data_IF_764236128736
#
_entry.id   IF_764236128736
#
_cell.length_a   1.000
_cell.length_b   1.000
_cell.length_c   1.000
_cell.angle_alpha   90.00
_cell.angle_beta   90.00
_cell.angle_gamma   90.00
#
_symmetry.space_group_name_H-M   'P 1'
#
loop_
_entity.id
_entity.type
_entity.pdbx_description
1 polymer ?
#
# COMPACT_ATOMS: atom_id res chain seq x y z
N UNK A 1 -48.80 34.09 61.31
CA UNK A 1 -47.34 33.68 60.80
C UNK A 1 -47.03 32.61 61.95
N UNK A 2 -46.99 31.00 61.48
CA UNK A 2 -46.53 29.60 62.21
C UNK A 2 -46.92 29.70 63.82
N UNK A 3 -48.16 29.22 64.06
CA UNK A 3 -48.13 27.39 63.45
C UNK A 3 -46.85 26.59 63.89
N UNK A 4 -46.83 25.75 65.40
CA UNK A 4 -46.78 24.26 65.20
C UNK A 4 -46.60 24.00 66.79
N UNK A 5 -47.83 23.15 67.13
CA UNK A 5 -48.50 21.90 67.08
C UNK A 5 -47.87 20.63 67.70
N UNK A 6 -48.74 20.22 68.61
CA UNK A 6 -48.24 18.81 69.92
C UNK A 6 -47.77 18.27 69.28
N UNK A 7 -47.20 17.31 70.27
CA UNK A 7 -46.51 16.08 70.88
C UNK A 7 -47.95 15.07 71.14
N UNK A 8 -48.27 14.07 69.83
CA UNK A 8 -48.70 12.83 70.41
C UNK A 8 -47.89 11.87 70.35
N UNK A 9 -48.20 10.79 71.42
CA UNK A 9 -47.57 9.66 70.80
C UNK A 9 -48.20 8.21 70.77
N UNK A 10 -47.90 7.65 70.23
CA UNK A 10 -48.55 6.35 69.27
C UNK A 10 -47.57 5.02 69.09
N UNK A 11 -47.73 4.41 69.44
CA UNK A 11 -46.93 2.79 68.77
C UNK A 11 -46.59 2.43 68.25
N UNK A 12 -44.95 1.85 68.98
CA UNK A 12 -44.29 0.96 68.22
C UNK A 12 -45.28 -0.70 68.08
N UNK A 13 -45.20 -0.95 66.58
CA UNK A 13 -45.19 -2.08 65.96
C UNK A 13 -44.02 -2.76 65.66
N UNK A 14 -43.75 -4.29 66.46
CA UNK A 14 -42.68 -4.90 66.20
C UNK A 14 -42.86 -5.91 65.09
N UNK A 15 -42.12 -5.04 63.97
CA UNK A 15 -42.18 -5.81 63.07
C UNK A 15 -41.43 -7.49 63.16
N UNK A 16 -41.94 -8.90 63.52
CA UNK A 16 -41.54 -9.69 63.53
C UNK A 16 -39.76 -9.78 62.93
N UNK A 17 -38.89 -10.42 63.36
CA UNK A 17 -37.49 -10.60 62.33
C UNK A 17 -37.79 -11.54 61.45
N UNK A 18 -38.99 -12.29 61.66
CA UNK A 18 -39.54 -13.10 59.95
C UNK A 18 -39.60 -12.45 58.75
N UNK A 19 -40.55 -11.19 59.01
CA UNK A 19 -40.63 -10.52 58.36
C UNK A 19 -40.08 -9.24 57.76
N UNK A 20 -38.71 -8.82 58.25
CA UNK A 20 -37.68 -8.33 57.41
C UNK A 20 -37.11 -9.14 57.00
N UNK A 21 -36.39 -10.57 57.13
CA UNK A 21 -35.98 -11.45 56.12
C UNK A 21 -37.07 -11.60 54.86
N UNK A 22 -38.24 -11.64 55.11
CA UNK A 22 -39.24 -11.81 53.77
C UNK A 22 -39.11 -11.07 52.71
N UNK A 23 -38.82 -9.70 53.84
CA UNK A 23 -38.72 -8.27 53.11
C UNK A 23 -37.23 -8.20 52.33
N UNK A 24 -36.21 -8.61 53.03
CA UNK A 24 -34.95 -8.54 52.40
C UNK A 24 -34.70 -9.54 51.31
N UNK A 25 -35.47 -11.08 51.39
CA UNK A 25 -35.44 -11.49 50.69
C UNK A 25 -35.90 -11.39 49.36
N UNK A 26 -37.14 -10.63 49.38
CA UNK A 26 -38.04 -10.20 47.99
C UNK A 26 -37.25 -9.28 47.07
N UNK A 27 -36.72 -7.88 48.26
CA UNK A 27 -35.68 -7.10 47.97
C UNK A 27 -34.22 -7.76 47.35
N UNK A 28 -33.88 -9.00 47.56
CA UNK A 28 -32.69 -9.66 47.10
C UNK A 28 -33.13 -10.04 45.68
N UNK A 29 -34.47 -11.23 45.69
CA UNK A 29 -35.27 -11.58 44.51
C UNK A 29 -35.90 -10.13 43.36
N UNK A 30 -35.93 -9.26 43.84
CA UNK A 30 -36.36 -8.06 42.82
C UNK A 30 -35.22 -7.25 42.35
N UNK A 31 -33.50 -7.78 43.17
CA UNK A 31 -32.55 -6.64 42.77
C UNK A 31 -31.10 -7.77 41.63
N UNK A 32 -32.25 -8.83 41.71
CA UNK A 32 -31.08 -9.81 40.35
C UNK A 32 -31.22 -8.99 39.57
N UNK A 33 -30.01 -8.55 38.85
CA UNK A 33 -29.50 -7.56 37.43
C UNK A 33 -30.59 -8.78 36.51
N UNK A 34 -31.66 -7.82 36.01
CA UNK A 34 -32.55 -8.11 34.74
C UNK A 34 -31.08 -7.85 34.04
N UNK A 35 -30.11 -8.26 33.05
CA UNK A 35 -29.85 -8.16 32.15
C UNK A 35 -30.95 -8.10 31.15
N UNK A 36 -31.17 -6.66 31.02
CA UNK A 36 -31.94 -6.26 30.20
C UNK A 36 -30.98 -6.76 28.81
N UNK A 37 -31.35 -8.12 28.20
CA UNK A 37 -30.45 -8.26 27.10
C UNK A 37 -30.83 -7.35 26.01
N UNK A 38 -30.18 -6.54 25.79
CA UNK A 38 -30.69 -5.09 24.84
C UNK A 38 -30.19 -5.85 23.42
N UNK A 39 -31.95 -4.97 23.10
CA UNK A 39 -31.64 -5.08 21.40
C UNK A 39 -30.92 -4.87 20.82
N UNK A 40 -30.21 -5.42 19.90
CA UNK A 40 -28.83 -4.92 19.32
C UNK A 40 -28.66 -5.01 17.79
N UNK A 41 -29.90 -4.10 17.04
CA UNK A 41 -30.14 -3.61 15.59
C UNK A 41 -29.13 -3.04 15.63
N UNK A 42 -28.63 -2.04 16.14
CA UNK A 42 -28.17 -0.92 15.36
C UNK A 42 -26.63 -1.26 15.08
N UNK A 43 -26.47 -2.67 16.16
CA UNK A 43 -25.10 -3.00 15.90
C UNK A 43 -25.09 -3.81 14.74
N UNK A 44 -25.86 -4.57 14.16
CA UNK A 44 -26.23 -5.09 13.20
C UNK A 44 -25.99 -4.23 11.99
N UNK A 45 -27.25 -2.98 12.16
CA UNK A 45 -26.78 -1.99 11.01
C UNK A 45 -25.63 -1.63 10.68
N UNK A 46 -24.73 -1.48 12.18
CA UNK A 46 -23.48 -0.72 11.56
C UNK A 46 -22.15 -1.97 11.06
N UNK A 47 -22.62 -2.99 11.17
CA UNK A 47 -21.73 -4.10 10.64
C UNK A 47 -21.99 -4.15 8.93
N UNK A 48 -23.38 -4.16 8.34
CA UNK A 48 -23.84 -4.03 7.47
C UNK A 48 -23.48 -2.83 6.36
N UNK A 49 -23.10 -1.48 7.39
CA UNK A 49 -22.66 -0.24 6.60
C UNK A 49 -21.31 0.09 6.19
N UNK A 50 -20.96 -0.72 7.67
CA UNK A 50 -19.41 -1.18 7.33
C UNK A 50 -19.11 -1.99 5.94
N UNK A 51 -19.64 -3.17 6.14
CA UNK A 51 -19.36 -4.24 4.93
C UNK A 51 -19.85 -3.47 3.13
N UNK A 52 -20.55 -2.45 3.90
CA UNK A 52 -21.01 -2.00 2.33
C UNK A 52 -20.34 -0.92 2.01
N UNK A 53 -19.73 -0.13 2.69
CA UNK A 53 -18.95 1.13 2.75
C UNK A 53 -17.42 0.77 1.99
N UNK A 54 -17.04 -0.31 2.23
CA UNK A 54 -15.82 -1.04 1.77
C UNK A 54 -15.58 -1.09 0.08
N UNK A 55 -16.90 -1.77 -0.33
CA UNK A 55 -17.71 -1.96 -1.56
C UNK A 55 -17.82 -0.83 -2.60
N UNK A 56 -17.77 0.44 -1.99
CA UNK A 56 -18.78 1.97 -2.40
C UNK A 56 -17.74 2.91 -2.64
N UNK A 57 -16.69 2.87 -2.57
CA UNK A 57 -15.30 3.15 -3.09
C UNK A 57 -14.68 2.84 -4.39
N UNK A 58 -15.32 1.42 -5.21
CA UNK A 58 -14.56 1.36 -6.44
C UNK A 58 -16.08 1.44 -7.31
N UNK A 59 -16.75 2.59 -7.44
CA UNK A 59 -17.44 2.83 -8.29
C UNK A 59 -17.19 2.40 -10.08
N UNK A 60 -16.90 1.57 -10.60
CA UNK A 60 -16.53 1.43 -12.03
C UNK A 60 -16.20 0.38 -12.91
N UNK A 61 -17.71 -0.31 -12.48
CA UNK A 61 -17.65 -1.50 -14.18
C UNK A 61 -17.66 -3.51 -13.35
N UNK A 62 -18.85 -3.70 -14.22
CA UNK A 62 -19.27 -5.35 -13.65
C UNK A 62 -19.97 -5.79 -12.99
N UNK A 63 -21.38 -5.97 -14.04
CA UNK A 63 -22.53 -5.61 -12.95
C UNK A 63 -22.82 -7.78 -12.07
N UNK A 64 -22.00 -8.22 -12.49
CA UNK A 64 -21.72 -9.55 -12.04
C UNK A 64 -20.78 -9.75 -10.33
N UNK A 65 -19.50 -9.14 -9.96
CA UNK A 65 -18.54 -9.09 -9.22
C UNK A 65 -19.11 -8.07 -7.82
N UNK A 66 -19.76 -6.85 -8.81
CA UNK A 66 -19.92 -6.25 -6.75
C UNK A 66 -21.34 -6.65 -6.26
N UNK A 67 -22.10 -7.38 -7.01
CA UNK A 67 -23.23 -8.39 -6.37
C UNK A 67 -23.22 -9.11 -5.70
N UNK A 68 -22.21 -10.11 -6.32
CA UNK A 68 -21.85 -10.95 -5.23
C UNK A 68 -21.84 -10.39 -3.57
N UNK A 69 -20.51 -9.50 -3.22
CA UNK A 69 -19.93 -8.77 -2.07
C UNK A 69 -21.61 -8.31 -1.47
N UNK A 70 -22.24 -7.88 -2.25
CA UNK A 70 -23.62 -7.28 -1.46
C UNK A 70 -24.51 -7.58 -1.30
N UNK A 71 -24.62 -9.32 -1.97
CA UNK A 71 -25.70 -9.98 -1.64
C UNK A 71 -24.76 -10.56 -0.04
N UNK A 72 -23.57 -11.24 0.08
CA UNK A 72 -23.17 -11.74 0.96
C UNK A 72 -22.98 -10.96 2.02
N UNK A 73 -23.35 -9.68 2.03
CA UNK A 73 -22.98 -8.52 3.17
C UNK A 73 -25.09 -8.36 3.59
N UNK A 74 -25.83 -8.31 2.77
CA UNK A 74 -27.36 -8.55 3.09
C UNK A 74 -27.89 -10.03 3.45
N UNK A 75 -27.28 -11.32 3.27
CA UNK A 75 -27.48 -12.37 3.87
C UNK A 75 -26.52 -12.18 5.53
N UNK A 76 -25.65 -11.67 5.69
CA UNK A 76 -25.29 -11.47 7.34
C UNK A 76 -25.51 -10.74 8.05
N UNK A 77 -26.48 -9.79 7.35
CA UNK A 77 -27.57 -8.30 7.82
C UNK A 77 -28.81 -9.64 8.34
N UNK A 78 -29.02 -10.32 7.41
CA UNK A 78 -30.36 -10.91 7.77
C UNK A 78 -30.31 -12.05 8.67
N UNK A 79 -29.34 -12.44 8.73
CA UNK A 79 -28.44 -13.43 10.24
C UNK A 79 -28.39 -12.56 11.44
N UNK A 80 -27.89 -11.23 11.18
CA UNK A 80 -28.01 -11.08 12.60
C UNK A 80 -29.06 -10.28 12.91
N UNK A 81 -29.95 -9.74 12.33
CA UNK A 81 -31.32 -9.61 12.71
C UNK A 81 -31.68 -10.44 13.28
N UNK A 82 -31.91 -11.74 12.60
CA UNK A 82 -32.83 -13.18 13.16
C UNK A 82 -31.83 -13.86 14.66
N UNK A 83 -30.79 -13.57 15.10
CA UNK A 83 -30.27 -14.16 16.17
C UNK A 83 -30.69 -12.89 17.41
N UNK A 84 -30.78 -11.71 16.91
CA UNK A 84 -31.71 -10.88 18.14
C UNK A 84 -32.92 -10.39 18.25
N UNK A 85 -33.60 -10.88 17.28
CA UNK A 85 -35.29 -11.24 17.06
C UNK A 85 -36.02 -10.83 18.29
N UNK A 86 -36.20 -12.27 18.99
CA UNK A 86 -36.51 -11.94 20.94
C UNK A 86 -36.10 -10.96 21.38
N UNK A 87 -35.59 -10.07 21.37
CA UNK A 87 -34.72 -9.12 21.94
C UNK A 87 -35.35 -7.83 21.60
N UNK A 88 -35.46 -7.82 20.05
CA UNK A 88 -36.47 -6.17 19.28
C UNK A 88 -37.15 -6.84 19.36
N UNK A 89 -38.22 -7.23 19.82
CA UNK A 89 -39.47 -7.24 19.93
C UNK A 89 -40.48 -5.94 19.15
N UNK A 90 -39.97 -4.78 20.65
CA UNK A 90 -40.39 -3.48 20.11
C UNK A 90 -39.82 -2.70 20.05
N UNK A 91 -38.95 -3.08 19.12
CA UNK A 91 -37.84 -1.87 18.55
C UNK A 91 -38.41 -1.36 17.25
N UNK A 92 -38.53 -0.03 16.88
CA UNK A 92 -38.62 0.21 15.48
C UNK A 92 -37.70 0.31 14.77
N UNK A 93 -36.23 0.19 14.90
CA UNK A 93 -35.35 -0.04 13.99
C UNK A 93 -34.80 -1.42 13.30
N UNK A 94 -35.71 -2.06 14.27
CA UNK A 94 -35.76 -3.79 14.20
C UNK A 94 -36.55 -4.38 12.82
N UNK A 95 -38.03 -3.50 13.14
CA UNK A 95 -39.13 -3.80 12.03
C UNK A 95 -38.64 -2.60 10.95
N UNK A 96 -38.42 -1.74 11.22
CA UNK A 96 -37.74 -1.21 9.73
C UNK A 96 -36.69 -1.86 8.93
N UNK A 97 -35.71 -2.17 9.73
CA UNK A 97 -34.31 -3.32 9.03
C UNK A 97 -34.54 -4.28 8.35
N UNK A 98 -35.88 -5.29 9.20
CA UNK A 98 -36.38 -6.62 8.90
C UNK A 98 -36.47 -6.31 7.16
N UNK A 99 -37.74 -5.48 7.28
CA UNK A 99 -38.24 -5.41 5.99
C UNK A 99 -37.10 -4.28 5.04
N UNK A 100 -36.28 -3.88 5.31
CA UNK A 100 -35.89 -3.30 4.29
C UNK A 100 -35.01 -4.19 3.19
N UNK A 101 -34.33 -5.01 4.43
CA UNK A 101 -33.23 -6.73 4.05
C UNK A 101 -34.20 -7.45 2.93
N UNK A 102 -35.90 -7.76 3.46
CA UNK A 102 -36.02 -8.07 2.22
C UNK A 102 -36.16 -7.55 0.71
N UNK A 103 -36.69 -6.26 0.99
CA UNK A 103 -36.87 -5.32 -0.13
C UNK A 103 -35.21 -5.03 -0.91
N UNK A 104 -34.22 -5.10 -0.16
CA UNK A 104 -33.27 -5.38 -0.78
C UNK A 104 -32.55 -6.50 -1.04
N UNK A 105 -32.76 -7.60 -0.50
CA UNK A 105 -32.43 -8.83 -1.22
C UNK A 105 -32.88 -8.90 -2.68
N UNK A 106 -34.72 -8.57 -2.83
CA UNK A 106 -35.35 -8.46 -4.09
C UNK A 106 -35.14 -7.85 -5.21
N UNK A 107 -34.61 -6.68 -4.99
CA UNK A 107 -34.24 -5.46 -5.21
C UNK A 107 -32.80 -5.56 -6.11
N UNK A 108 -32.34 -6.35 -5.35
CA UNK A 108 -30.51 -6.73 -5.97
C UNK A 108 -30.57 -8.61 -6.24
N UNK A 109 -31.64 -9.28 -6.47
CA UNK A 109 -32.21 -10.49 -7.02
C UNK A 109 -30.97 -11.06 -5.98
N UNK A 110 -30.78 -11.32 -4.72
CA UNK A 110 -29.72 -11.58 -3.95
C UNK A 110 -30.57 -13.27 -3.46
N UNK A 111 -29.61 -14.35 -3.30
CA UNK A 111 -30.41 -15.63 -3.60
C UNK A 111 -30.02 -15.54 -1.58
N UNK A 112 -31.05 -15.84 -0.96
CA UNK A 112 -30.89 -16.00 0.49
C UNK A 112 -30.08 -17.03 0.95
N UNK A 113 -29.92 -17.73 0.27
CA UNK A 113 -28.44 -18.98 0.54
C UNK A 113 -27.35 -18.64 0.28
N UNK A 114 -26.05 -19.05 0.67
CA UNK A 114 -24.88 -18.74 0.74
C UNK A 114 -23.99 -18.12 0.85
N UNK A 115 -22.38 -17.92 0.50
CA UNK A 115 -21.77 -17.12 1.80
C UNK A 115 -22.21 -16.28 2.41
N UNK A 116 -21.92 -16.04 3.37
CA UNK A 116 -21.93 -14.91 4.76
C UNK A 116 -20.63 -13.95 4.29
N UNK A 117 -20.44 -12.54 5.01
CA UNK A 117 -19.24 -12.26 5.42
C UNK A 117 -18.60 -12.99 6.58
N UNK A 118 -17.26 -13.84 5.98
CA UNK A 118 -16.11 -14.25 6.72
C UNK A 118 -15.95 -13.23 8.33
N UNK A 119 -16.08 -13.94 9.36
CA UNK A 119 -15.78 -12.84 10.43
C UNK A 119 -14.68 -12.09 10.44
N UNK A 120 -14.50 -10.97 10.57
CA UNK A 120 -12.84 -10.50 10.68
C UNK A 120 -12.28 -11.07 11.87
N UNK A 121 -10.83 -11.62 10.95
CA UNK A 121 -10.33 -11.79 12.25
C UNK A 121 -10.19 -11.13 13.31
N UNK A 122 -10.56 -11.42 14.22
CA UNK A 122 -9.93 -11.10 15.70
C UNK A 122 -9.47 -9.90 15.40
N UNK A 123 -9.39 -8.34 16.00
CA UNK A 123 -8.43 -7.61 16.16
C UNK A 123 -7.37 -8.07 16.54
N UNK A 124 -6.34 -8.12 16.18
CA UNK A 124 -4.94 -8.42 15.91
C UNK A 124 -4.41 -8.11 17.41
N UNK A 125 -4.20 -8.81 18.10
CA UNK A 125 -3.32 -8.97 19.63
C UNK A 125 -2.71 -7.35 19.30
N UNK A 126 -3.12 -6.38 20.41
CA UNK A 126 -2.15 -5.38 20.43
C UNK A 126 -0.69 -5.55 20.52
N UNK A 127 -0.36 -4.92 18.34
CA UNK A 127 1.00 -5.24 18.41
C UNK A 127 1.83 -5.05 19.69
N UNK A 128 3.27 -6.35 19.50
CA UNK A 128 4.12 -6.12 20.56
C UNK A 128 4.52 -4.26 20.20
N UNK A 129 5.29 -3.07 21.06
CA UNK A 129 6.20 -2.17 20.57
C UNK A 129 7.02 -2.43 19.28
N UNK A 130 7.73 -3.30 19.18
CA UNK A 130 8.62 -3.68 18.22
C UNK A 130 7.59 -4.08 16.66
N UNK A 131 6.52 -4.52 16.96
CA UNK A 131 5.43 -4.57 15.59
C UNK A 131 5.28 -3.48 14.86
N UNK A 132 5.58 -2.35 14.92
CA UNK A 132 5.88 -1.04 13.99
C UNK A 132 7.12 -1.13 13.37
N UNK A 133 8.30 -2.29 13.69
CA UNK A 133 9.61 -1.94 13.39
C UNK A 133 9.26 -3.27 12.25
N UNK A 134 9.65 -3.30 11.02
CA UNK A 134 9.59 -4.35 10.03
C UNK A 134 10.46 -4.69 10.06
N UNK A 135 11.79 -4.51 10.54
CA UNK A 135 13.12 -5.93 10.29
C UNK A 135 12.88 -6.31 11.68
N UNK A 136 12.49 -6.14 12.80
CA UNK A 136 12.48 -6.33 14.52
C UNK A 136 11.18 -7.61 14.37
N UNK A 137 10.08 -7.24 13.70
CA UNK A 137 9.12 -7.98 13.51
C UNK A 137 9.14 -9.18 12.86
N UNK A 138 10.04 -8.78 11.40
CA UNK A 138 10.15 -10.14 10.73
C UNK A 138 11.33 -10.80 11.05
N UNK A 139 12.14 -10.67 11.63
CA UNK A 139 13.58 -11.28 12.43
C UNK A 139 12.77 -12.11 13.42
N UNK A 140 12.16 -11.37 14.38
CA UNK A 140 11.15 -12.80 15.78
C UNK A 140 10.19 -13.82 14.94
N UNK A 141 9.58 -13.43 13.53
CA UNK A 141 9.31 -14.18 12.48
C UNK A 141 9.57 -15.41 12.30
N UNK A 142 10.44 -15.17 11.32
CA UNK A 142 11.23 -15.46 10.20
C UNK A 142 12.54 -16.77 10.79
N UNK A 143 13.16 -15.35 11.87
CA UNK A 143 14.53 -16.27 12.20
C UNK A 143 15.45 -15.49 11.63
N UNK A 144 15.33 -14.68 10.53
CA UNK A 144 16.21 -13.87 9.81
C UNK A 144 16.05 -12.82 9.21
N UNK A 145 17.32 -12.00 8.61
CA UNK A 145 16.99 -10.76 8.19
C UNK A 145 16.36 -11.06 6.99
N UNK A 146 15.18 -9.85 6.27
CA UNK A 146 14.52 -9.35 5.63
C UNK A 146 15.34 -9.36 3.94
N UNK A 147 14.86 -10.14 2.74
CA UNK A 147 15.54 -9.33 1.64
C UNK A 147 15.09 -8.08 1.22
N UNK A 148 16.30 -7.09 0.57
CA UNK A 148 15.54 -5.87 0.52
C UNK A 148 16.03 -6.12 -1.36
N UNK A 149 15.15 -5.14 -1.94
CA UNK A 149 14.88 -4.54 -3.36
C UNK A 149 15.14 -3.47 -3.63
N UNK A 150 15.52 -2.87 -4.89
CA UNK A 150 15.92 -1.65 -5.01
C UNK A 150 15.35 -0.75 -6.27
N UNK A 151 14.97 0.06 -5.97
CA UNK A 151 14.37 0.43 -7.36
C UNK A 151 15.04 2.00 -7.51
N UNK A 152 15.31 2.19 -9.27
CA UNK A 152 16.18 3.70 -9.25
C UNK A 152 15.53 4.29 -10.42
N UNK A 153 15.07 5.24 -10.43
CA UNK A 153 14.19 6.66 -11.36
C UNK A 153 14.94 7.58 -11.57
N UNK A 154 15.45 7.79 -12.78
CA UNK A 154 16.23 9.06 -12.82
C UNK A 154 17.08 9.80 -14.16
N UNK A 155 17.86 11.15 -14.24
CA UNK A 155 17.55 11.29 -15.76
C UNK A 155 16.70 11.44 -17.13
N UNK A 156 17.14 11.29 -17.79
CA UNK A 156 15.72 11.10 -18.94
C UNK A 156 14.84 9.60 -18.79
N UNK A 157 13.48 9.36 -18.39
CA UNK A 157 14.09 8.16 -17.03
C UNK A 157 14.57 7.02 -17.35
N UNK A 158 15.50 6.55 -17.05
CA UNK A 158 16.11 5.65 -16.28
C UNK A 158 15.39 5.04 -15.42
N UNK A 159 14.81 3.60 -15.65
CA UNK A 159 14.46 3.04 -14.57
C UNK A 159 15.18 1.50 -14.22
N UNK A 160 15.71 1.56 -13.56
CA UNK A 160 16.12 0.40 -12.94
C UNK A 160 15.06 -0.26 -12.01
N UNK A 161 14.75 -1.20 -12.35
CA UNK A 161 13.26 -2.29 -11.68
C UNK A 161 13.69 -2.70 -10.62
N UNK A 162 12.89 -3.26 -9.38
CA UNK A 162 13.60 -4.43 -8.25
C UNK A 162 13.89 -5.75 -9.14
N UNK A 163 13.41 -5.80 -10.17
CA UNK A 163 14.17 -6.97 -11.54
C UNK A 163 15.28 -7.08 -11.53
N UNK A 164 16.43 -6.33 -11.05
CA UNK A 164 17.27 -5.84 -11.42
C UNK A 164 17.42 -5.54 -13.21
N UNK A 165 16.53 -4.97 -13.87
CA UNK A 165 16.09 -4.63 -14.99
C UNK A 165 16.77 -2.91 -15.26
N UNK A 166 17.29 -2.86 -16.46
CA UNK A 166 17.17 -1.48 -16.70
C UNK A 166 16.74 -1.14 -17.75
N UNK A 167 15.80 0.28 -17.99
CA UNK A 167 15.18 0.69 -18.99
C UNK A 167 15.43 2.08 -19.03
N UNK A 168 15.59 2.34 -20.58
CA UNK A 168 15.31 4.34 -20.65
C UNK A 168 13.78 4.16 -21.60
N UNK A 169 13.39 5.20 -20.79
CA UNK A 169 11.64 5.49 -20.56
C UNK A 169 11.45 7.51 -21.13
N UNK A 170 10.62 6.83 -22.61
CA UNK A 170 9.96 8.14 -22.68
C UNK A 170 8.91 8.41 -22.49
N UNK A 171 8.26 7.92 -20.80
CA UNK A 171 7.01 7.99 -20.28
C UNK A 171 6.48 9.86 -20.06
N UNK A 172 5.81 10.39 -20.53
CA UNK A 172 5.17 11.23 -20.53
C UNK A 172 3.81 11.73 -19.48
N UNK A 173 3.63 12.01 -19.06
CA UNK A 173 2.45 12.64 -17.91
C UNK A 173 3.35 12.01 -16.47
N UNK A 174 1.79 11.75 -15.52
CA UNK A 174 1.91 10.83 -14.27
C UNK A 174 1.97 9.47 -14.43
N UNK A 175 2.71 8.39 -14.02
CA UNK A 175 2.86 7.22 -14.19
C UNK A 175 3.42 6.90 -12.63
N UNK A 176 2.68 5.73 -12.14
CA UNK A 176 2.37 4.71 -11.11
C UNK A 176 3.97 4.51 -11.36
N UNK A 177 4.74 4.34 -10.15
CA UNK A 177 6.21 3.82 -10.12
C UNK A 177 5.89 2.16 -9.11
N UNK A 178 4.88 2.62 -7.93
CA UNK A 178 5.12 2.06 -7.28
C UNK A 178 3.74 1.74 -6.96
N UNK A 179 2.43 0.81 -6.52
CA UNK A 179 1.03 0.95 -6.04
C UNK A 179 1.05 -0.79 -5.46
N UNK A 180 1.08 -0.89 -3.99
CA UNK A 180 0.44 -1.83 -3.13
C UNK A 180 0.09 -1.99 -2.39
N UNK A 181 0.07 -2.68 -1.83
CA UNK A 181 -0.89 -2.69 -0.41
C UNK A 181 -0.84 -1.46 0.88
N UNK A 182 0.50 -1.41 0.53
CA UNK A 182 0.97 -0.26 1.58
C UNK A 182 1.47 1.38 1.00
N UNK A 183 1.86 1.45 0.18
CA UNK A 183 2.50 2.44 -0.67
C UNK A 183 2.30 2.90 -1.81
N UNK A 184 1.89 4.03 -2.54
CA UNK A 184 1.58 4.50 -3.87
C UNK A 184 2.76 5.55 -4.11
N UNK A 185 3.72 4.85 -5.34
CA UNK A 185 4.50 6.47 -5.60
C UNK A 185 4.50 7.12 -6.94
N UNK A 186 3.65 7.93 -7.11
CA UNK A 186 3.21 8.46 -8.80
C UNK A 186 4.31 9.68 -9.21
N UNK A 187 5.22 9.28 -10.12
CA UNK A 187 6.07 10.45 -10.73
C UNK A 187 5.33 10.96 -12.16
N UNK A 188 5.90 12.26 -12.15
CA UNK A 188 5.13 13.26 -13.24
C UNK A 188 6.50 13.53 -14.13
N UNK A 189 6.75 12.74 -15.41
CA UNK A 189 7.33 13.75 -16.02
C UNK A 189 7.22 14.71 -17.94
N UNK A 190 7.86 15.52 -17.63
CA UNK A 190 7.70 16.63 -18.73
C UNK A 190 8.43 16.72 -19.78
N UNK A 191 8.19 16.87 -20.70
CA UNK A 191 8.92 16.81 -22.38
C UNK A 191 10.25 18.34 -21.99
N UNK A 192 11.26 17.78 -22.48
CA UNK A 192 12.81 19.06 -22.43
C UNK A 192 12.08 19.79 -23.72
N UNK A 193 12.98 20.91 -23.53
CA UNK A 193 12.78 21.77 -24.70
C UNK A 193 13.84 21.62 -25.97
N UNK A 194 13.49 20.81 -27.12
CA UNK A 194 14.56 20.44 -27.97
C UNK A 194 13.71 19.04 -28.56
N UNK A 195 13.28 18.24 -27.80
CA UNK A 195 12.90 16.78 -28.41
C UNK A 195 11.81 16.42 -28.21
N UNK A 196 11.06 15.33 -29.11
CA UNK A 196 9.78 15.43 -28.44
C UNK A 196 9.65 13.70 -27.58
N UNK A 197 10.99 13.52 -27.50
CA UNK A 197 11.03 11.92 -26.74
C UNK A 197 11.78 11.93 -25.63
N UNK A 198 12.61 12.99 -25.24
CA UNK A 198 13.25 13.34 -24.26
C UNK A 198 11.92 13.87 -22.79
N UNK A 199 12.00 13.71 -21.62
CA UNK A 199 11.57 13.82 -20.43
C UNK A 199 11.88 13.95 -19.21
N UNK A 200 11.99 15.27 -18.44
CA UNK A 200 12.74 15.33 -17.15
C UNK A 200 11.37 15.03 -15.70
N UNK A 201 11.91 14.34 -14.96
CA UNK A 201 11.03 14.38 -14.04
C UNK A 201 10.80 15.69 -13.37
N UNK A 202 9.19 16.00 -13.09
CA UNK A 202 9.36 17.26 -12.43
C UNK A 202 8.57 17.39 -11.07
N UNK A 203 8.02 16.24 -10.90
CA UNK A 203 7.33 16.13 -9.96
C UNK A 203 7.38 14.31 -9.28
N UNK A 204 7.27 14.39 -7.69
CA UNK A 204 7.31 13.10 -7.12
C UNK A 204 6.04 12.93 -6.30
N UNK A 205 5.09 11.83 -6.32
CA UNK A 205 4.06 12.05 -5.05
C UNK A 205 3.93 10.90 -4.50
N UNK A 206 4.52 10.59 -3.00
CA UNK A 206 4.36 9.39 -2.73
C UNK A 206 3.02 9.47 -1.34
N UNK A 207 2.22 8.84 -1.67
CA UNK A 207 1.26 8.23 -0.75
C UNK A 207 1.39 7.10 0.18
N UNK A 208 1.67 7.07 1.78
CA UNK A 208 2.19 6.29 2.91
C UNK A 208 0.95 5.85 3.19
N UNK A 209 0.28 4.82 2.72
CA UNK A 209 -1.90 3.99 2.91
C UNK A 209 -1.57 4.04 4.91
N UNK A 210 -2.41 3.71 5.25
CA UNK A 210 -2.83 4.12 6.86
C UNK A 210 -2.48 2.31 6.94
N UNK A 211 -2.15 2.30 7.92
CA UNK A 211 -0.94 0.94 8.63
C UNK A 211 -1.38 0.71 10.01
N UNK A 212 -2.17 -0.78 10.23
CA UNK A 212 -2.77 -0.67 11.57
C UNK A 212 -2.78 0.49 12.62
N UNK A 213 -2.07 0.28 13.65
CA UNK A 213 -1.95 1.52 14.17
C UNK A 213 -0.33 2.16 14.11
N UNK A 214 0.12 1.90 13.40
CA UNK A 214 1.68 2.14 13.17
C UNK A 214 1.59 3.30 12.35
N UNK A 215 1.02 4.03 11.57
CA UNK A 215 1.19 4.77 10.63
C UNK A 215 -0.26 5.26 10.23
N UNK A 216 -0.55 6.64 10.58
CA UNK A 216 -2.02 7.63 9.64
C UNK A 216 -1.40 8.00 8.03
N UNK A 217 -2.77 7.71 6.96
CA UNK A 217 -2.50 8.12 5.70
C UNK A 217 -1.39 9.30 5.81
N UNK A 218 0.30 9.35 5.01
CA UNK A 218 0.90 10.28 4.86
C UNK A 218 1.31 10.97 3.44
N UNK A 219 0.82 11.78 3.24
CA UNK A 219 1.42 12.57 2.05
C UNK A 219 2.61 13.02 1.54
N UNK A 220 3.54 12.75 1.00
CA UNK A 220 5.22 13.51 0.54
C UNK A 220 4.82 13.93 -0.86
N UNK A 221 5.40 15.22 -1.20
CA UNK A 221 5.29 15.93 -2.83
C UNK A 221 6.60 16.35 -3.00
N UNK A 222 7.22 15.70 -3.95
CA UNK A 222 8.25 17.17 -4.26
C UNK A 222 8.07 17.86 -5.91
N UNK A 223 8.68 18.60 -5.95
CA UNK A 223 8.57 19.21 -7.16
C UNK A 223 9.79 19.98 -7.36
N UNK A 224 10.80 20.42 -9.36
CA UNK A 224 11.57 20.65 -9.01
C UNK A 224 11.07 22.32 -8.37
N UNK A 225 12.24 22.75 -7.80
CA UNK A 225 13.09 23.92 -6.75
C UNK A 225 12.48 23.78 -5.35
N UNK A 226 12.00 22.02 -5.39
CA UNK A 226 11.12 22.33 -4.23
C UNK A 226 10.87 20.39 -3.61
N UNK A 227 11.72 20.06 -3.22
CA UNK A 227 12.30 19.30 -2.15
C UNK A 227 12.15 19.44 -0.91
N UNK A 228 11.08 19.01 -0.15
CA UNK A 228 10.52 19.78 1.02
C UNK A 228 11.10 18.67 2.08
N UNK A 229 11.80 18.78 3.32
CA UNK A 229 12.11 18.09 4.52
C UNK A 229 10.82 17.28 5.11
N UNK A 230 9.75 18.02 4.68
CA UNK A 230 8.53 17.52 5.10
C UNK A 230 7.36 16.72 4.68
N UNK A 231 6.33 16.54 5.07
CA UNK A 231 4.78 15.93 4.71
C UNK A 231 4.12 17.06 4.13
N UNK A 232 3.18 17.12 3.07
CA UNK A 232 2.17 17.88 3.12
C UNK A 232 1.32 19.14 3.50
N UNK A 233 1.30 18.01 4.99
CA UNK A 233 0.61 19.04 6.27
C UNK A 233 1.79 19.56 7.31
N UNK A 234 3.28 19.70 6.43
CA UNK A 234 4.15 20.38 7.50
C UNK A 234 4.73 19.16 8.67
N UNK A 235 4.50 18.59 8.66
CA UNK A 235 4.85 17.30 10.04
C UNK A 235 6.37 16.60 9.05
N UNK A 236 7.29 16.65 9.74
CA UNK A 236 8.52 15.66 9.55
C UNK A 236 8.28 14.55 10.00
N UNK A 237 7.44 14.36 10.94
CA UNK A 237 7.15 12.81 11.23
C UNK A 237 6.19 12.16 10.98
N UNK A 238 5.73 10.93 10.87
CA UNK A 238 4.46 10.40 10.57
C UNK A 238 4.50 10.18 12.34
N UNK A 239 3.68 9.92 12.92
CA UNK A 239 3.20 9.46 14.38
C UNK A 239 2.15 8.47 14.13
N UNK A 240 2.57 7.63 15.40
CA UNK A 240 2.01 6.21 15.17
C UNK A 240 1.17 6.85 16.22
N UNK A 241 -0.23 5.60 17.04
CA UNK A 241 -1.26 5.93 18.06
C UNK A 241 -0.31 6.02 19.17
N UNK A 242 0.65 5.57 19.17
CA UNK A 242 1.24 4.94 20.51
C UNK A 242 2.73 5.75 21.16
N UNK A 243 2.93 6.76 19.95
CA UNK A 243 3.77 7.66 20.24
C UNK A 243 5.27 7.11 19.16
N UNK A 244 5.23 6.20 18.59
CA UNK A 244 6.24 6.17 17.91
C UNK A 244 6.50 6.65 16.41
N UNK A 245 7.85 7.55 16.15
CA UNK A 245 8.09 8.06 14.90
C UNK A 245 8.16 6.90 14.06
N UNK A 246 7.55 6.18 13.46
CA UNK A 246 7.71 5.00 12.15
C UNK A 246 7.57 5.12 11.08
N UNK A 247 7.67 6.99 10.84
CA UNK A 247 7.85 7.66 9.36
C UNK A 247 8.58 8.85 9.93
N UNK A 248 9.61 8.96 9.07
CA UNK A 248 10.29 10.21 9.28
C UNK A 248 10.54 10.57 8.32
N UNK A 249 10.72 11.93 7.90
CA UNK A 249 11.74 12.64 6.74
C UNK A 249 12.99 13.39 7.25
N UNK A 250 13.94 13.43 6.63
CA UNK A 250 15.44 13.90 6.41
C UNK A 250 15.51 14.76 5.36
N UNK A 251 16.67 15.56 5.75
CA UNK A 251 17.22 16.04 4.63
C UNK A 251 18.52 16.42 4.73
N UNK A 252 20.00 16.43 4.15
CA UNK A 252 21.08 16.17 3.88
C UNK A 252 21.52 17.90 2.95
N UNK A 253 20.34 18.11 2.37
CA UNK A 253 20.36 19.77 1.51
C UNK A 253 18.85 19.94 1.25
N UNK A 254 18.50 20.94 2.14
CA UNK A 254 17.21 21.33 2.12
C UNK A 254 17.09 22.13 0.61
N UNK A 255 15.76 21.40 0.29
CA UNK A 255 15.51 22.29 -1.05
C UNK A 255 15.73 21.34 -2.51
N UNK A 256 16.48 20.53 -2.22
CA UNK A 256 17.23 19.83 -3.20
C UNK A 256 16.98 18.07 -2.50
N UNK A 257 16.94 17.89 -1.78
CA UNK A 257 16.94 16.43 -1.23
C UNK A 257 16.24 16.39 -0.42
N UNK A 258 15.41 14.83 -0.13
CA UNK A 258 15.06 14.12 0.90
C UNK A 258 15.04 12.52 1.16
N UNK A 259 15.27 12.35 2.40
CA UNK A 259 15.54 10.82 2.71
C UNK A 259 14.31 10.68 3.56
N UNK A 260 13.23 9.63 3.30
CA UNK A 260 11.94 9.21 3.67
C UNK A 260 12.15 7.42 4.58
N UNK A 261 11.99 7.69 6.00
CA UNK A 261 12.28 6.33 6.16
C UNK A 261 10.71 6.01 6.65
N UNK A 262 10.63 4.69 6.46
CA UNK A 262 9.15 4.16 6.49
C UNK A 262 9.66 2.92 7.74
N UNK A 263 9.74 2.50 8.72
CA UNK A 263 10.40 1.60 9.67
C UNK A 263 8.84 0.48 9.58
N UNK A 264 7.65 1.42 9.86
CA UNK A 264 6.73 0.66 9.86
C UNK A 264 6.38 -0.84 8.74
N UNK A 265 6.97 -0.71 7.41
CA UNK A 265 7.07 -1.40 6.48
C UNK A 265 8.54 -1.93 5.92
N UNK A 266 9.54 -1.05 6.78
CA UNK A 266 11.07 -1.25 6.32
C UNK A 266 11.52 -0.56 5.22
N UNK A 267 10.91 0.60 4.59
CA UNK A 267 10.98 1.09 3.72
C UNK A 267 11.91 2.49 3.49
N UNK A 268 12.49 2.54 2.16
CA UNK A 268 13.59 3.90 2.96
C UNK A 268 13.37 4.10 1.21
N UNK A 269 13.28 5.92 1.08
CA UNK A 269 13.07 6.54 0.18
C UNK A 269 13.96 7.79 0.05
N UNK A 270 14.81 7.94 -1.34
CA UNK A 270 15.64 9.26 -1.31
C UNK A 270 15.17 9.76 -2.69
N UNK A 271 14.96 11.43 -2.72
CA UNK A 271 14.21 11.87 -3.24
C UNK A 271 15.71 13.35 -3.38
N UNK A 272 15.69 13.25 -4.55
CA UNK A 272 17.14 14.34 -5.22
C UNK A 272 16.52 15.08 -6.31
N UNK A 273 16.75 16.72 -5.92
CA UNK A 273 16.54 17.41 -7.54
C UNK A 273 18.37 17.43 -7.90
N UNK A 274 18.70 17.11 -9.05
CA UNK A 274 19.33 16.88 -10.09
C UNK A 274 19.78 18.07 -10.94
N UNK A 275 20.14 19.15 -11.30
CA UNK A 275 19.78 20.66 -12.09
C UNK A 275 18.35 20.62 -11.92
N UNK A 276 17.81 19.96 -13.48
CA UNK A 276 15.92 20.81 -13.36
C UNK A 276 15.48 19.47 -13.75
N UNK A 277 15.88 18.10 -12.74
CA UNK A 277 14.86 16.81 -12.70
C UNK A 277 15.04 16.13 -11.58
N UNK A 278 13.61 15.72 -10.76
CA UNK A 278 14.10 14.84 -9.93
C UNK A 278 14.43 13.28 -9.80
N UNK A 279 15.00 12.62 -9.18
CA UNK A 279 15.38 11.32 -9.11
C UNK A 279 14.42 10.99 -7.81
N UNK A 280 14.19 9.40 -8.18
CA UNK A 280 13.84 8.48 -6.97
C UNK A 280 15.04 7.46 -6.49
N UNK A 281 14.83 7.32 -5.15
CA UNK A 281 15.69 5.63 -5.26
C UNK A 281 14.61 5.21 -4.14
N UNK A 282 14.40 3.92 -4.19
CA UNK A 282 13.42 3.16 -3.03
C UNK A 282 13.91 1.83 -3.17
N UNK A 283 14.52 1.66 -1.69
CA UNK A 283 14.62 0.53 -0.88
C UNK A 283 13.69 -0.42 0.15
N UNK A 284 13.29 -1.57 -0.39
CA UNK A 284 11.84 -2.09 0.51
C UNK A 284 11.88 -3.40 0.27
N UNK A 285 11.69 -4.07 1.70
CA UNK A 285 11.42 -5.69 1.39
C UNK A 285 10.87 -6.26 0.41
N UNK A 286 11.30 -7.50 0.04
CA UNK A 286 10.66 -8.04 -1.18
C UNK A 286 9.10 -8.32 -0.96
N UNK A 287 8.66 -8.91 0.30
CA UNK A 287 7.51 -9.23 0.68
C UNK A 287 6.62 -7.96 0.58
N UNK A 288 7.16 -6.47 0.53
CA UNK A 288 6.06 -5.11 0.62
C UNK A 288 5.67 -5.24 -0.76
N UNK A 289 6.68 -5.53 -1.79
CA UNK A 289 6.92 -5.43 -3.05
C UNK A 289 6.33 -5.77 -3.55
N UNK A 290 6.08 -6.97 -3.07
CA UNK A 290 4.81 -7.94 -3.66
C UNK A 290 3.86 -7.88 -3.44
N UNK A 291 3.43 -7.11 -2.95
CA UNK A 291 2.38 -7.60 -1.58
C UNK A 291 0.89 -6.20 -2.77
N UNK A 292 0.75 -6.79 -4.48
CA UNK A 292 -0.18 -5.88 -4.88
C UNK A 292 -1.03 -6.77 -5.34
N UNK A 293 -2.55 -6.07 -5.91
CA UNK A 293 -3.53 -7.06 -6.68
C UNK A 293 -3.21 -7.21 -7.68
N UNK A 294 -4.47 -8.35 -8.82
CA UNK A 294 -3.72 -8.39 -10.19
C UNK A 294 -4.27 -6.82 -10.71
N UNK A 295 -5.33 -6.20 -10.15
CA UNK A 295 -5.70 -4.87 -11.25
C UNK A 295 -4.47 -3.68 -10.93
N UNK A 296 -3.54 -3.86 -10.01
CA UNK A 296 -2.14 -2.91 -9.99
C UNK A 296 -1.21 -3.43 -10.76
N UNK A 297 -1.51 -3.73 -12.60
CA UNK A 297 -0.45 -4.29 -13.44
C UNK A 297 0.70 -3.50 -13.74
N UNK A 298 -0.07 -1.40 -13.85
CA UNK A 298 0.39 -0.80 -14.27
C UNK A 298 1.54 0.11 -13.32
N UNK A 299 2.90 -0.89 -12.65
CA UNK A 299 4.21 -0.22 -12.00
C UNK A 299 5.73 -0.36 -12.66
N UNK A 300 6.08 1.21 -12.86
CA UNK A 300 6.77 0.99 -13.68
C UNK A 300 8.33 0.16 -12.61
N UNK A 301 8.55 0.67 -11.06
CA UNK A 301 9.56 -0.10 -10.56
C UNK A 301 9.62 -1.94 -10.69
N UNK A 302 8.61 -2.60 -11.05
CA UNK A 302 8.06 -3.90 -11.20
C UNK A 302 8.60 -4.37 -12.33
N UNK A 303 7.57 -3.69 -13.48
CA UNK A 303 7.52 -4.65 -14.83
C UNK A 303 8.46 -3.64 -15.53
N UNK A 304 8.94 -2.22 -15.19
CA UNK A 304 9.26 -1.26 -16.20
C UNK A 304 8.38 -0.49 -16.87
N UNK A 305 8.68 -0.09 -17.97
CA UNK A 305 7.92 0.74 -18.77
C UNK A 305 7.52 0.19 -20.12
N UNK A 306 6.18 0.38 -20.41
CA UNK A 306 5.26 -0.49 -22.05
C UNK A 306 6.85 -0.15 -22.99
N UNK A 307 6.68 -1.43 -23.46
CA UNK A 307 7.65 -1.59 -24.48
C UNK A 307 7.42 -0.35 -25.77
N UNK A 308 6.29 0.37 -25.93
CA UNK A 308 6.00 1.07 -27.04
C UNK A 308 6.56 2.66 -26.37
N UNK A 309 6.90 2.54 -25.30
CA UNK A 309 7.65 4.12 -24.24
C UNK A 309 9.04 3.73 -23.76
N UNK A 310 9.76 2.38 -24.63
CA UNK A 310 11.25 1.87 -24.32
C UNK A 310 12.12 2.75 -25.40
N UNK A 311 12.81 3.57 -24.91
CA UNK A 311 14.13 4.25 -26.48
C UNK A 311 15.25 3.05 -26.13
N UNK A 312 15.88 3.36 -27.07
CA UNK A 312 16.98 2.82 -27.50
C UNK A 312 18.32 3.32 -27.43
N UNK A 313 19.44 2.69 -26.98
CA UNK A 313 20.82 3.48 -26.64
C UNK A 313 21.30 4.28 -28.03
N UNK A 314 21.27 5.44 -28.16
CA UNK A 314 22.42 6.09 -29.26
C UNK A 314 23.62 5.42 -29.43
N UNK A 315 24.37 5.09 -30.63
CA UNK A 315 25.56 4.99 -30.82
C UNK A 315 26.62 6.07 -29.99
N UNK A 316 27.41 5.85 -29.14
CA UNK A 316 28.27 6.87 -28.11
C UNK A 316 28.90 7.95 -28.80
N UNK A 317 28.86 8.83 -28.77
CA UNK A 317 29.67 9.98 -29.58
C UNK A 317 31.12 9.66 -28.52
N UNK A 318 32.30 10.33 -29.54
CA UNK A 318 33.74 10.04 -28.79
C UNK A 318 33.87 11.38 -27.68
N UNK A 319 33.18 11.94 -27.48
CA UNK A 319 33.16 13.38 -26.26
C UNK A 319 32.26 12.73 -25.37
N UNK A 320 31.10 12.06 -25.94
CA UNK A 320 29.84 11.43 -24.66
C UNK A 320 30.67 10.16 -23.77
N UNK A 321 31.58 9.20 -24.32
CA UNK A 321 32.12 8.66 -23.89
C UNK A 321 33.25 8.78 -23.30
N UNK A 322 34.14 9.41 -23.46
CA UNK A 322 35.55 10.15 -22.55
C UNK A 322 34.91 10.53 -21.11
N UNK A 323 34.11 11.56 -21.66
CA UNK A 323 33.30 12.13 -20.05
C UNK A 323 32.69 11.44 -19.12
N UNK A 324 32.11 10.47 -19.86
CA UNK A 324 31.34 9.59 -18.73
C UNK A 324 32.03 8.30 -18.17
N UNK A 325 33.11 8.06 -18.52
CA UNK A 325 34.47 7.65 -18.27
C UNK A 325 35.73 8.27 -17.16
N UNK A 326 35.56 9.27 -17.19
CA UNK A 326 35.70 10.52 -16.04
C UNK A 326 35.24 10.25 -14.94
N UNK A 327 34.11 9.93 -14.81
CA UNK A 327 32.86 10.00 -13.91
C UNK A 327 32.22 9.27 -13.14
N UNK A 328 32.15 8.15 -13.65
CA UNK A 328 31.92 6.77 -13.36
C UNK A 328 32.96 5.52 -13.65
N UNK A 329 33.01 4.83 -12.57
CA UNK A 329 33.91 3.69 -12.69
C UNK A 329 33.91 2.24 -12.84
N UNK A 330 32.41 2.20 -13.84
CA UNK A 330 32.01 1.06 -14.34
C UNK A 330 31.58 1.20 -15.78
N UNK A 331 31.76 0.49 -16.96
CA UNK A 331 30.89 0.33 -17.93
C UNK A 331 29.42 -0.61 -17.74
N UNK A 332 28.58 -0.29 -16.73
CA UNK A 332 27.26 -0.83 -16.92
C UNK A 332 26.04 -0.01 -16.83
N UNK A 333 24.80 -0.30 -16.36
CA UNK A 333 23.59 0.89 -16.52
C UNK A 333 23.75 2.34 -16.35
N UNK A 334 24.58 2.62 -15.24
CA UNK A 334 24.70 4.18 -14.78
C UNK A 334 25.58 4.94 -15.72
N UNK A 335 26.57 4.16 -16.22
CA UNK A 335 27.26 4.56 -17.81
C UNK A 335 26.12 4.65 -19.17
N UNK A 336 25.65 3.99 -18.91
CA UNK A 336 24.68 3.70 -19.91
C UNK A 336 24.02 5.02 -19.63
N UNK A 337 23.40 5.13 -18.97
CA UNK A 337 22.55 6.49 -18.86
C UNK A 337 23.04 7.83 -18.75
N UNK A 338 24.48 7.79 -18.35
CA UNK A 338 25.32 9.05 -18.76
C UNK A 338 25.23 9.30 -19.63
N UNK A 339 25.84 7.90 -20.74
CA UNK A 339 25.93 8.70 -22.05
C UNK A 339 24.81 8.65 -22.84
N UNK A 340 23.40 8.47 -22.41
CA UNK A 340 21.95 8.71 -23.25
C UNK A 340 21.63 9.92 -22.75
N UNK A 341 21.89 10.58 -21.36
CA UNK A 341 21.80 11.89 -21.13
C UNK A 341 22.40 13.32 -21.61
N UNK A 342 23.69 12.62 -21.53
CA UNK A 342 24.77 13.51 -22.35
C UNK A 342 24.71 13.76 -23.71
N UNK A 343 24.60 12.71 -24.35
CA UNK A 343 24.09 12.64 -26.20
C UNK A 343 22.57 13.08 -26.47
N UNK A 344 22.07 13.44 -25.44
CA UNK A 344 20.41 13.95 -26.03
C UNK A 344 20.86 15.45 -24.77
N UNK A 345 21.20 15.58 -24.19
CA UNK A 345 20.70 17.26 -24.05
C UNK A 345 22.35 17.91 -24.04
N UNK A 346 23.31 17.16 -24.41
CA UNK A 346 24.70 17.87 -24.86
C UNK A 346 25.23 18.69 -23.91
N UNK A 347 24.57 18.39 -22.51
CA UNK A 347 25.12 19.49 -21.22
C UNK A 347 25.76 18.15 -20.46
N UNK A 348 27.32 18.51 -19.94
CA UNK A 348 27.92 17.56 -19.01
C UNK A 348 27.21 17.58 -18.02
N UNK A 349 26.38 18.16 -16.81
CA UNK A 349 25.44 18.28 -15.86
C UNK A 349 24.85 17.17 -15.70
N UNK A 350 24.16 17.01 -17.05
CA UNK A 350 23.13 15.63 -16.99
C UNK A 350 23.50 14.33 -16.29
N UNK A 351 25.29 14.25 -16.49
CA UNK A 351 25.73 13.18 -15.91
C UNK A 351 25.58 12.86 -14.72
N UNK A 352 25.37 13.85 -13.95
CA UNK A 352 25.10 13.29 -12.02
C UNK A 352 24.18 13.44 -11.97
N UNK A 353 23.14 13.35 -12.93
CA UNK A 353 21.96 12.18 -12.75
C UNK A 353 22.19 10.67 -12.39
N UNK A 354 23.54 10.09 -13.11
CA UNK A 354 24.14 8.67 -13.36
C UNK A 354 24.76 8.49 -11.55
N UNK A 355 25.73 9.55 -11.45
CA UNK A 355 26.56 9.59 -10.16
C UNK A 355 25.69 9.17 -9.24
N UNK A 356 24.35 10.20 -8.58
CA UNK A 356 23.67 10.48 -7.86
C UNK A 356 23.09 8.87 -7.70
N UNK A 357 22.25 8.56 -8.83
CA UNK A 357 22.25 7.53 -8.24
C UNK A 357 22.92 6.27 -8.37
N UNK A 358 23.90 5.84 -8.43
CA UNK A 358 24.70 5.07 -8.60
C UNK A 358 25.11 4.78 -6.50
N UNK A 359 25.18 6.60 -6.74
CA UNK A 359 25.69 6.43 -4.88
C UNK A 359 24.53 6.17 -4.26
N UNK A 360 23.15 6.24 -4.64
CA UNK A 360 22.21 5.50 -3.76
C UNK A 360 22.06 3.79 -3.88
N UNK A 361 21.70 3.55 -5.02
CA UNK A 361 22.30 2.47 -4.95
C UNK A 361 23.02 1.71 -4.37
N UNK A 362 24.44 1.94 -3.75
CA UNK A 362 25.49 1.90 -3.09
C UNK A 362 24.93 1.62 -1.74
N UNK A 363 24.39 2.92 -1.35
CA UNK A 363 23.96 3.03 -0.19
C UNK A 363 22.86 2.24 0.16
N UNK A 364 21.71 1.44 -0.89
CA UNK A 364 21.31 1.05 -0.67
C UNK A 364 20.74 -0.85 -1.35
N UNK A 365 21.91 -0.79 -2.25
CA UNK A 365 21.95 -2.47 -2.05
C UNK A 365 22.94 -3.16 -1.34
N UNK A 366 22.46 -4.15 -0.32
CA UNK A 366 23.65 -5.03 0.86
C UNK A 366 24.31 -5.73 -0.63
N UNK A 367 24.06 -6.41 -1.64
CA UNK A 367 25.28 -7.52 -2.03
C UNK A 367 25.83 -6.67 -2.98
N UNK A 368 27.09 -5.63 -3.00
CA UNK A 368 28.50 -5.04 -4.17
C UNK A 368 28.26 -5.71 -5.04
N UNK A 369 27.62 -6.86 -5.71
CA UNK A 369 28.02 -7.40 -7.46
C UNK A 369 26.88 -7.01 -7.76
N UNK A 370 25.72 -6.87 -7.05
CA UNK A 370 23.94 -6.64 -7.71
C UNK A 370 24.25 -5.04 -7.77
N UNK A 371 24.71 -4.20 -7.39
CA UNK A 371 25.14 -2.78 -7.43
C UNK A 371 25.58 -2.60 -9.22
N UNK A 372 26.13 -2.97 -9.71
CA UNK A 372 26.67 -2.58 -11.27
C UNK A 372 25.96 -4.01 -12.36
N UNK A 373 24.80 -3.41 -12.64
CA UNK A 373 24.32 -4.44 -13.86
C UNK A 373 25.13 -4.25 -15.42
N UNK A 374 25.95 -5.51 -15.03
CA UNK A 374 26.75 -5.21 -16.55
C UNK A 374 25.89 -5.46 -18.03
N UNK A 375 25.88 -4.08 -18.96
CA UNK A 375 25.17 -5.14 -20.59
C UNK A 375 25.80 -6.18 -20.99
N UNK A 376 25.29 -7.82 -20.65
CA UNK A 376 25.92 -8.59 -20.67
C UNK A 376 25.38 -10.03 -20.64
N UNK A 377 24.02 -10.00 -20.77
CA UNK A 377 23.41 -11.51 -20.76
C UNK A 377 22.11 -10.68 -21.81
N UNK A 378 22.06 -10.84 -23.02
CA UNK A 378 21.45 -11.00 -23.94
C UNK A 378 21.46 -12.61 -23.68
N UNK A 379 20.23 -12.91 -23.43
CA UNK A 379 20.03 -14.27 -23.34
C UNK A 379 20.01 -14.65 -24.52
N UNK A 380 21.90 -15.80 -24.78
CA UNK A 380 21.39 -17.11 -25.09
C UNK A 380 19.85 -17.63 -24.35
N UNK A 381 18.95 -17.56 -25.05
CA UNK A 381 17.74 -18.62 -24.70
C UNK A 381 18.53 -19.68 -24.96
N UNK A 382 18.79 -20.49 -23.86
CA UNK A 382 18.85 -22.10 -24.05
C UNK A 382 17.68 -22.37 -25.48
N UNK A 383 18.33 -22.54 -26.17
CA UNK A 383 17.34 -22.93 -27.57
C UNK A 383 16.10 -24.24 -27.38
N UNK A 384 14.84 -23.78 -26.83
CA UNK A 384 14.09 -24.58 -26.17
C UNK A 384 14.64 -25.96 -26.55
N UNK A 385 14.17 -26.85 -26.12
CA UNK A 385 14.47 -28.77 -26.45
C UNK A 385 13.14 -28.75 -27.38
N UNK A 386 12.39 -28.42 -27.48
CA UNK A 386 11.54 -28.02 -28.72
C UNK A 386 12.43 -27.84 -30.09
N UNK A 387 12.78 -26.68 -29.59
CA UNK A 387 13.12 -25.75 -31.46
C UNK A 387 14.38 -26.98 -31.92
N UNK A 388 15.25 -27.68 -30.98
CA UNK A 388 16.13 -28.46 -30.89
C UNK A 388 15.84 -29.96 -31.83
N UNK A 389 14.37 -30.36 -31.05
CA UNK A 389 13.52 -31.68 -31.74
C UNK A 389 13.11 -31.45 -33.14
N UNK A 390 12.36 -30.27 -32.99
CA UNK A 390 11.91 -29.79 -34.60
C UNK A 390 12.84 -29.74 -35.55
N UNK A 391 13.78 -28.94 -35.55
CA UNK A 391 15.33 -29.22 -36.64
C UNK A 391 15.82 -30.76 -36.77
N UNK A 392 16.39 -31.29 -35.81
CA UNK A 392 16.14 -32.75 -36.27
C UNK A 392 15.12 -33.88 -36.49
N UNK A 393 13.51 -33.72 -36.50
CA UNK A 393 12.67 -33.81 -37.17
C UNK A 393 12.55 -34.06 -38.48
N UNK A 394 12.94 -32.12 -38.79
CA UNK A 394 13.04 -31.78 -40.08
C UNK A 394 13.87 -32.23 -40.98
N UNK A 395 14.86 -32.41 -40.53
CA UNK A 395 16.47 -32.86 -41.34
C UNK A 395 16.13 -34.73 -41.58
N UNK A 396 16.10 -34.75 -40.83
CA UNK A 396 15.42 -36.45 -40.69
C UNK A 396 14.38 -36.99 -41.95
N UNK A 397 13.13 -35.97 -42.01
CA UNK A 397 12.14 -36.71 -42.48
C UNK A 397 12.81 -35.66 -44.29
N UNK A 398 13.71 -34.72 -44.11
CA UNK A 398 14.45 -34.34 -45.98
C UNK A 398 15.64 -34.97 -45.95
N UNK A 399 15.75 -36.21 -45.02
CA UNK A 399 17.49 -36.87 -45.50
C UNK A 399 16.18 -38.04 -46.17
N UNK A 400 15.28 -38.76 -45.75
CA UNK A 400 14.34 -39.72 -46.33
C UNK A 400 13.09 -39.36 -47.76
N UNK A 401 13.06 -38.02 -48.00
CA UNK A 401 12.54 -37.76 -49.00
C UNK A 401 13.59 -37.41 -50.35
N UNK A 402 15.07 -37.19 -49.52
CA UNK A 402 16.00 -37.32 -50.90
C UNK A 402 16.96 -38.76 -50.74
N UNK A 403 16.47 -40.13 -50.48
CA UNK A 403 16.75 -41.34 -50.80
C UNK A 403 15.63 -41.89 -51.31
#
# INVERSE_FOLDING_TARGET
>A
MGMAAQVVCGNHSQISSRHIYLIITSVLLLSAPSECAQCRILQCNSEFVAATLEMGVIGGGGREGGNAGYCSALRSYDLCTQRTAQRCRGDLAYHSAVQGIEDLLIQHRCPKTGPTVQPRPLPQAPLSGDGCFYEKAFVKREGRTPEYLHCGVFGDPHIRTFNDEFQTCAVQGAWPLIDNQYLYIQATSSPTRGSSYTTVLTKITVIFKNWRECAELQIYQAEIDNVPPAFVDGSMTGSDRRGHQSLRVTSRDPGRHAEISATHIGTTLVVRQIDRSLSLSVRSPRAIIESYTPEQDLQLCVWGCPVSQRLGTPPPSTFALSHCLSVLPVRDVYFQACLFDLQVTGNTNSSASAVAALEDARAMISDPKSIHLLMGRAGTTPASLPMVVVISVLAEILRRALS
#
